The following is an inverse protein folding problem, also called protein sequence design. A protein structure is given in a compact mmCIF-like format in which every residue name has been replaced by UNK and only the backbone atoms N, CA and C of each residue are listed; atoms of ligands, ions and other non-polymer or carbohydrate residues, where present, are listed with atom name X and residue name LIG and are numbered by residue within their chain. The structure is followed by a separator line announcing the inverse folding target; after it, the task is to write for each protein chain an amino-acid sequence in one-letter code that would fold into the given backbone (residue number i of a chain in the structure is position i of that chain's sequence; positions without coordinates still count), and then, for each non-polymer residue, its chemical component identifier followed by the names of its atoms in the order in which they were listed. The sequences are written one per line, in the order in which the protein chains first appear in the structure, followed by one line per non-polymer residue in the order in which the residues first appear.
data_IF_033745975636
#
_entry.id   IF_033745975636
#
_cell.length_a   1.000
_cell.length_b   1.000
_cell.length_c   1.000
_cell.angle_alpha   90.00
_cell.angle_beta   90.00
_cell.angle_gamma   90.00
#
_symmetry.space_group_name_H-M   'P 1'
#
loop_
_entity.id
_entity.type
_entity.pdbx_description
1 polymer ?
#
# COMPACT_ATOMS: atom_id res chain seq x y z
N UNK A 1 -0.57 -5.16 -3.67
CA UNK A 1 0.29 -5.78 -2.83
C UNK A 1 1.73 -6.07 -3.37
N UNK A 2 2.20 -6.03 -2.83
CA UNK A 2 3.82 -6.18 -3.80
C UNK A 2 4.45 -7.18 -2.60
N UNK A 3 5.02 -8.38 -3.78
CA UNK A 3 5.97 -9.24 -3.06
C UNK A 3 7.33 -8.37 -2.53
N UNK A 4 7.89 -7.62 -3.16
CA UNK A 4 9.21 -6.84 -2.79
C UNK A 4 9.06 -6.10 -1.31
N UNK A 5 7.66 -5.68 -0.66
CA UNK A 5 7.63 -4.94 0.49
C UNK A 5 7.32 -5.87 1.37
N UNK A 6 6.07 -7.18 0.75
CA UNK A 6 5.59 -8.34 1.77
C UNK A 6 6.79 -9.16 2.61
N UNK A 7 8.08 -9.31 2.03
CA UNK A 7 9.05 -9.85 2.68
C UNK A 7 10.04 -9.77 1.88
N UNK A 8 10.25 -9.62 0.91
CA UNK A 8 11.88 -9.83 -0.02
C UNK A 8 12.83 -8.33 0.84
N UNK A 9 12.60 -7.62 0.39
CA UNK A 9 13.09 -5.99 1.14
C UNK A 9 13.64 -6.25 2.74
N UNK A 10 12.24 -6.41 3.86
CA UNK A 10 12.63 -6.74 5.00
C UNK A 10 13.87 -7.82 5.21
N UNK A 11 13.56 -8.98 4.05
CA UNK A 11 14.64 -10.38 4.37
C UNK A 11 16.17 -9.69 3.98
N UNK A 12 16.39 -8.80 2.82
CA UNK A 12 17.65 -8.01 2.62
C UNK A 12 18.24 -7.12 3.26
N UNK A 13 17.26 -6.43 4.25
CA UNK A 13 17.98 -5.19 5.01
C UNK A 13 18.06 -6.37 6.30
N UNK A 14 17.37 -7.59 7.15
CA UNK A 14 17.74 -7.82 8.01
C UNK A 14 18.87 -8.93 7.63
N UNK A 15 19.62 -8.92 6.07
CA UNK A 15 20.87 -9.89 6.00
C UNK A 15 22.12 -8.55 6.20
N UNK A 16 21.65 -7.63 5.75
CA UNK A 16 22.07 -6.58 5.74
C UNK A 16 22.70 -5.90 6.34
N UNK A 17 22.00 -5.74 7.56
CA UNK A 17 22.13 -5.46 9.18
C UNK A 17 22.97 -6.04 9.97
N UNK A 18 23.59 -7.63 9.58
CA UNK A 18 24.52 -8.55 10.15
C UNK A 18 25.61 -7.92 9.72
N UNK A 19 25.96 -7.41 8.58
CA UNK A 19 27.38 -6.80 8.30
C UNK A 19 27.10 -5.38 8.73
N UNK A 20 28.31 -5.04 8.81
CA UNK A 20 29.13 -3.59 9.80
C UNK A 20 29.28 -2.91 8.38
N UNK A 21 28.82 -1.36 7.89
CA UNK A 21 29.22 -0.71 6.79
C UNK A 21 29.60 0.81 7.38
N UNK A 22 30.69 1.23 6.99
CA UNK A 22 31.14 2.63 7.46
C UNK A 22 31.21 3.56 6.24
N UNK A 23 30.71 3.46 5.52
CA UNK A 23 30.39 4.52 3.87
C UNK A 23 28.82 3.71 3.19
N UNK A 24 28.54 4.71 2.19
CA UNK A 24 27.82 3.99 1.40
C UNK A 24 28.15 3.09 0.59
N UNK A 25 29.37 3.17 -0.07
CA UNK A 25 30.14 1.94 -0.93
C UNK A 25 29.94 0.64 -0.29
N UNK A 26 30.11 0.41 1.32
CA UNK A 26 30.09 -0.73 1.85
C UNK A 26 28.90 -1.24 2.06
N UNK A 27 27.92 -0.28 2.29
CA UNK A 27 26.21 -0.32 2.28
C UNK A 27 25.94 -1.10 0.99
N UNK A 28 25.90 -0.49 -0.04
CA UNK A 28 25.60 -0.69 -1.48
C UNK A 28 26.30 -2.28 -1.58
N UNK A 29 27.60 -2.52 -1.36
CA UNK A 29 28.30 -3.98 -1.32
C UNK A 29 27.53 -4.92 -0.62
N UNK A 30 27.27 -4.37 0.57
CA UNK A 30 26.39 -5.62 1.71
C UNK A 30 25.42 -5.75 1.39
N UNK A 31 24.23 -4.82 0.44
CA UNK A 31 22.94 -5.18 0.40
C UNK A 31 23.33 -6.47 -1.44
N UNK A 32 23.91 -5.63 -2.05
CA UNK A 32 24.52 -6.81 -3.58
C UNK A 32 24.82 -8.26 -2.93
N UNK A 33 26.09 -8.04 -2.08
CA UNK A 33 26.33 -9.89 -1.34
C UNK A 33 24.75 -9.99 -0.60
N UNK A 34 24.09 -9.43 0.19
CA UNK A 34 22.67 -10.15 0.37
C UNK A 34 22.07 -10.88 -0.65
N UNK A 35 21.89 -9.60 -1.75
CA UNK A 35 21.04 -10.15 -2.83
C UNK A 35 21.03 -11.44 -3.43
N UNK A 36 23.12 -11.88 -3.86
CA UNK A 36 23.62 -12.87 -4.26
C UNK A 36 23.24 -14.59 -3.46
N UNK A 37 23.43 -13.72 -1.89
CA UNK A 37 23.18 -15.25 -0.95
C UNK A 37 21.93 -15.34 -0.38
N UNK A 38 20.85 -14.88 -1.11
CA UNK A 38 19.73 -14.99 -0.26
C UNK A 38 18.94 -16.36 -1.30
N UNK A 39 18.68 -17.47 -0.20
CA UNK A 39 18.28 -18.63 -0.81
C UNK A 39 16.82 -18.74 -1.43
N UNK A 40 16.78 -19.15 -2.52
CA UNK A 40 15.39 -18.91 -3.22
C UNK A 40 14.48 -19.81 -2.88
N UNK A 41 15.15 -20.85 -2.21
CA UNK A 41 13.70 -21.65 -0.85
C UNK A 41 13.01 -20.73 -0.06
N UNK A 42 13.88 -19.23 0.69
CA UNK A 42 13.41 -18.24 1.19
C UNK A 42 12.19 -17.50 0.46
N UNK A 43 12.88 -17.50 -0.71
CA UNK A 43 12.14 -16.38 -2.14
C UNK A 43 10.87 -17.01 -2.18
N UNK A 44 10.64 -18.75 -2.60
CA UNK A 44 9.59 -19.46 -2.82
C UNK A 44 8.59 -19.05 -1.76
N UNK A 45 9.40 -19.22 -0.44
CA UNK A 45 8.07 -19.02 1.01
C UNK A 45 7.23 -17.35 0.88
N UNK A 46 8.39 -16.63 0.40
CA UNK A 46 7.91 -15.59 0.10
C UNK A 46 6.44 -15.09 -1.15
N UNK A 47 7.02 -15.81 -1.85
CA UNK A 47 5.93 -16.24 -3.31
C UNK A 47 4.61 -16.90 -2.37
N UNK A 48 4.83 -17.99 -2.23
CA UNK A 48 3.45 -18.68 -1.19
C UNK A 48 2.52 -17.72 -0.24
N UNK A 49 3.26 -17.07 0.70
CA UNK A 49 2.44 -16.11 1.06
C UNK A 49 1.77 -14.67 0.33
N UNK A 50 2.45 -14.44 -0.94
CA UNK A 50 2.00 -13.55 -1.70
C UNK A 50 0.43 -13.95 -2.26
N UNK A 51 0.41 -15.37 -2.47
CA UNK A 51 -0.62 -16.09 -3.44
C UNK A 51 -1.74 -16.53 -2.18
N UNK A 52 -0.95 -16.54 -0.74
CA UNK A 52 -2.40 -16.73 0.21
C UNK A 52 -3.06 -15.52 0.60
N UNK A 53 -2.42 -14.62 0.62
CA UNK A 53 -2.71 -12.96 1.09
C UNK A 53 -3.67 -12.86 -0.50
N UNK A 54 -3.64 -13.23 -1.83
CA UNK A 54 -4.38 -12.94 -3.17
C UNK A 54 -5.83 -13.88 -2.71
N UNK A 55 -5.50 -14.91 -2.46
CA UNK A 55 -6.76 -15.94 -2.14
C UNK A 55 -7.61 -15.07 -0.83
N UNK A 56 -6.93 -14.74 0.21
CA UNK A 56 -7.95 -13.84 0.94
C UNK A 56 -8.19 -12.56 0.72
N UNK A 57 -7.84 -11.80 -0.44
CA UNK A 57 -8.16 -10.75 -0.93
C UNK A 57 -9.39 -10.90 -2.14
N UNK A 58 -9.35 -11.91 -2.38
CA UNK A 58 -10.42 -12.89 -3.21
C UNK A 58 -11.52 -12.80 -2.58
N UNK A 59 -11.31 -13.67 -1.27
CA UNK A 59 -12.28 -13.84 -0.07
C UNK A 59 -12.70 -12.60 0.61
N UNK A 60 -12.77 -11.40 0.58
CA UNK A 60 -12.77 -10.40 1.28
C UNK A 60 -12.90 -9.20 -0.20
N UNK A 61 -13.44 -9.62 -1.24
CA UNK A 61 -13.98 -9.20 -2.27
C UNK A 61 -13.34 -7.67 -3.01
N UNK A 62 -11.85 -7.68 -2.58
CA UNK A 62 -10.76 -6.58 -2.84
C UNK A 62 -10.04 -6.07 -1.53
N UNK A 63 -10.92 -6.04 -0.80
CA UNK A 63 -10.36 -5.51 0.32
C UNK A 63 -9.20 -6.21 0.88
N UNK A 64 -8.21 -5.50 1.79
CA UNK A 64 -6.90 -5.79 2.39
C UNK A 64 -7.06 -6.22 3.80
N UNK A 65 -7.92 -5.98 4.47
CA UNK A 65 -8.73 -6.24 6.15
C UNK A 65 -8.75 -7.30 6.38
N UNK A 66 -7.41 -8.26 6.62
CA UNK A 66 -7.44 -9.63 6.84
C UNK A 66 -5.66 -9.75 7.43
N UNK A 67 -5.54 -10.90 8.29
CA UNK A 67 -4.30 -11.30 8.81
C UNK A 67 -3.54 -11.72 7.52
N UNK A 68 -1.97 -11.74 7.44
CA UNK A 68 -1.75 -12.62 6.79
C UNK A 68 -1.60 -14.33 7.00
N UNK A 69 -2.11 -14.83 6.14
CA UNK A 69 -2.11 -16.10 6.37
C UNK A 69 -0.65 -16.83 6.55
N UNK A 70 -1.11 -18.04 7.70
CA UNK A 70 0.31 -18.37 8.12
C UNK A 70 0.27 -19.74 7.87
N UNK A 71 0.75 -20.23 6.89
CA UNK A 71 0.88 -21.62 6.18
C UNK A 71 1.76 -22.21 6.19
N UNK A 72 2.79 -22.37 7.53
CA UNK A 72 3.58 -23.56 8.25
C UNK A 72 4.53 -23.38 7.59
N UNK A 73 5.10 -23.06 6.64
CA UNK A 73 5.68 -23.33 5.12
C UNK A 73 7.17 -24.03 5.84
N UNK A 74 7.55 -23.63 7.07
CA UNK A 74 8.66 -23.95 7.54
C UNK A 74 8.74 -25.36 7.51
N UNK A 75 7.30 -25.82 8.80
CA UNK A 75 7.32 -27.40 9.02
C UNK A 75 7.27 -28.01 7.80
N UNK A 76 6.09 -27.61 6.63
CA UNK A 76 5.58 -28.47 5.82
C UNK A 76 7.00 -28.73 4.97
N UNK A 77 7.84 -27.50 4.42
CA UNK A 77 9.20 -28.10 3.81
C UNK A 77 10.08 -29.08 4.40
N UNK A 78 10.28 -28.92 6.04
CA UNK A 78 10.83 -30.39 6.49
C UNK A 78 10.29 -31.23 6.49
N UNK A 79 9.28 -31.30 6.42
CA UNK A 79 8.19 -32.92 6.10
C UNK A 79 7.79 -33.13 4.64
N UNK A 80 8.83 -33.03 3.85
CA UNK A 80 8.74 -32.97 2.23
C UNK A 80 7.19 -32.41 1.66
N UNK A 81 5.95 -31.96 2.20
CA UNK A 81 4.95 -31.57 1.80
C UNK A 81 4.79 -30.01 1.44
N UNK A 82 5.48 -29.01 1.24
CA UNK A 82 5.52 -27.95 0.90
C UNK A 82 4.82 -27.69 -0.35
N UNK A 83 3.69 -27.18 -0.47
CA UNK A 83 2.88 -27.25 -1.99
C UNK A 83 3.72 -25.81 -2.11
N UNK A 84 4.38 -25.75 -3.63
CA UNK A 84 4.50 -24.74 -4.60
C UNK A 84 3.86 -23.79 -4.74
N UNK A 85 2.47 -23.95 -4.88
CA UNK A 85 1.40 -23.26 -4.70
C UNK A 85 0.23 -22.96 -4.02
N UNK A 86 -0.35 -22.17 -3.31
CA UNK A 86 -1.65 -21.88 -2.46
C UNK A 86 -2.82 -22.31 -3.77
N UNK A 87 -3.92 -22.99 -2.85
CA UNK A 87 -5.10 -23.30 -3.34
C UNK A 87 -5.93 -21.77 -3.14
N UNK A 88 -6.75 -21.58 -4.04
CA UNK A 88 -7.94 -21.21 -3.84
C UNK A 88 -9.06 -21.91 -3.87
N UNK A 89 -9.94 -21.99 -2.98
CA UNK A 89 -11.06 -22.79 -2.79
C UNK A 89 -12.09 -22.47 -3.99
N UNK A 90 -13.04 -23.38 -4.63
CA UNK A 90 -13.34 -23.18 -6.07
C UNK A 90 -14.71 -22.09 -5.41
N UNK A 91 -15.02 -22.54 -4.44
CA UNK A 91 -16.60 -21.81 -3.97
C UNK A 91 -16.20 -20.12 -3.80
N UNK A 92 -14.87 -20.12 -2.85
CA UNK A 92 -14.40 -18.52 -2.70
C UNK A 92 -14.26 -17.93 -4.24
N UNK A 93 -13.70 -18.67 -4.67
CA UNK A 93 -13.57 -18.15 -6.43
C UNK A 93 -14.95 -17.74 -6.95
N UNK A 94 -15.92 -18.56 -6.91
CA UNK A 94 -17.46 -18.81 -8.05
C UNK A 94 -17.77 -17.55 -6.81
N UNK A 95 -18.01 -17.35 -5.58
CA UNK A 95 -18.68 -16.21 -4.96
C UNK A 95 -17.90 -14.81 -5.42
N UNK A 96 -16.69 -14.64 -5.20
CA UNK A 96 -16.19 -13.55 -5.70
C UNK A 96 -16.54 -12.74 -7.31
N UNK A 97 -16.64 -14.29 -7.98
CA UNK A 97 -16.59 -13.70 -9.67
C UNK A 97 -18.17 -13.41 -9.28
N UNK A 98 -18.88 -14.20 -9.19
CA UNK A 98 -20.67 -13.59 -8.84
C UNK A 98 -20.78 -12.73 -8.54
N UNK A 99 -19.95 -11.94 -7.26
CA UNK A 99 -20.21 -10.75 -7.46
C UNK A 99 -19.81 -9.85 -7.88
N UNK A 100 -18.41 -10.23 -9.02
CA UNK A 100 -18.42 -9.23 -9.77
C UNK A 100 -19.42 -9.08 -10.53
N UNK A 101 -19.76 -10.04 -11.75
CA UNK A 101 -20.66 -10.34 -12.33
C UNK A 101 -21.54 -9.33 -12.27
N UNK A 102 -22.49 -9.36 -10.72
CA UNK A 102 -23.52 -8.82 -10.46
C UNK A 102 -22.86 -7.01 -10.02
N UNK A 103 -21.93 -6.55 -10.36
CA UNK A 103 -21.20 -4.82 -10.24
C UNK A 103 -21.81 -4.32 -11.57
N UNK A 104 -22.57 -2.83 -10.53
CA UNK A 104 -22.65 -1.78 -11.99
C UNK A 104 -21.46 -1.30 -11.97
N UNK A 105 -21.18 -1.75 -12.87
CA UNK A 105 -19.44 -1.06 -13.23
C UNK A 105 -20.39 0.45 -13.96
N UNK A 106 -21.18 1.06 -14.50
CA UNK A 106 -21.58 2.57 -14.87
C UNK A 106 -21.24 2.93 -13.58
N UNK A 107 -22.23 2.91 -12.63
CA UNK A 107 -22.72 3.37 -11.42
C UNK A 107 -21.34 3.63 -10.66
N UNK A 108 -20.55 2.88 -10.57
CA UNK A 108 -19.15 2.44 -10.14
C UNK A 108 -18.68 3.61 -10.62
N UNK A 109 -18.03 3.38 -11.91
CA UNK A 109 -17.12 5.15 -12.99
C UNK A 109 -17.55 5.99 -12.61
N UNK A 110 -19.22 6.47 -13.02
CA UNK A 110 -19.69 7.63 -12.61
C UNK A 110 -19.51 8.19 -10.82
N UNK A 111 -18.91 7.26 -10.06
CA UNK A 111 -19.04 7.77 -8.82
C UNK A 111 -17.40 7.72 -8.43
N UNK A 112 -16.42 7.31 -9.18
CA UNK A 112 -14.91 7.98 -9.26
C UNK A 112 -14.90 9.33 -9.98
N UNK A 113 -15.75 9.64 -10.85
CA UNK A 113 -16.18 10.59 -11.80
C UNK A 113 -16.12 12.26 -10.59
N UNK A 114 -17.35 11.43 -10.43
CA UNK A 114 -17.76 12.23 -9.07
C UNK A 114 -16.53 12.79 -8.12
N UNK A 115 -16.32 11.87 -7.99
CA UNK A 115 -14.90 12.21 -6.37
C UNK A 115 -13.92 12.63 -7.25
N UNK A 116 -13.40 12.00 -8.26
CA UNK A 116 -12.17 13.10 -8.87
C UNK A 116 -12.37 14.32 -9.73
N UNK A 117 -13.55 14.86 -9.65
CA UNK A 117 -14.18 16.06 -9.73
C UNK A 117 -14.72 17.61 -8.87
N UNK A 118 -14.72 16.38 -7.81
CA UNK A 118 -14.83 17.60 -6.35
C UNK A 118 -13.35 17.18 -6.02
N UNK A 119 -12.79 16.42 -6.12
CA UNK A 119 -11.16 16.64 -6.09
C UNK A 119 -10.09 17.70 -6.60
N UNK A 120 -11.08 17.45 -7.80
CA UNK A 120 -10.08 18.86 -8.76
C UNK A 120 -10.98 20.25 -8.38
N UNK A 121 -12.33 20.49 -7.87
CA UNK A 121 -13.06 21.95 -7.55
C UNK A 121 -12.04 21.87 -6.41
N UNK A 122 -12.03 20.92 -5.13
CA UNK A 122 -11.60 21.42 -4.19
C UNK A 122 -9.92 22.43 -4.05
N UNK A 123 -9.44 21.77 -5.11
CA UNK A 123 -7.76 22.16 -5.83
C UNK A 123 -7.93 23.67 -6.15
N UNK A 124 -8.73 23.47 -7.26
CA UNK A 124 -9.44 25.28 -7.97
C UNK A 124 -9.48 25.95 -6.90
N UNK A 125 -10.24 25.58 -5.72
CA UNK A 125 -10.56 26.49 -4.81
C UNK A 125 -9.07 26.92 -3.70
N UNK A 126 -8.81 26.15 -3.36
CA UNK A 126 -7.35 26.55 -3.04
C UNK A 126 -6.17 27.50 -3.52
N UNK A 127 -6.13 26.99 -4.96
CA UNK A 127 -5.36 27.53 -5.95
C UNK A 127 -6.46 29.34 -5.67
N UNK A 128 -7.28 29.04 -5.51
CA UNK A 128 -8.19 30.46 -5.84
C UNK A 128 -7.80 31.81 -5.08
N UNK A 129 -7.75 30.95 -3.54
CA UNK A 129 -7.87 31.19 -2.70
C UNK A 129 -6.24 31.40 -1.69
N UNK A 130 -5.19 30.71 -2.53
CA UNK A 130 -3.87 31.12 -2.55
C UNK A 130 -3.21 32.20 -3.21
N UNK A 131 -4.18 32.68 -4.07
CA UNK A 131 -3.64 33.88 -5.24
C UNK A 131 -4.75 35.08 -5.02
N UNK A 132 -5.63 35.12 -3.60
CA UNK A 132 -6.36 36.35 -3.39
C UNK A 132 -5.37 37.25 -2.49
N UNK A 133 -5.30 38.41 -3.07
CA UNK A 133 -4.60 39.04 -2.12
C UNK A 133 -5.10 39.60 -1.01
N UNK A 134 -5.14 39.38 0.53
CA UNK A 134 -6.23 40.16 1.38
C UNK A 134 -5.89 41.70 1.57
N UNK A 135 -6.76 42.29 1.21
CA UNK A 135 -6.92 43.65 1.39
C UNK A 135 -7.90 43.96 2.58
N UNK A 136 -8.05 45.54 2.88
CA UNK A 136 -8.48 45.87 4.29
C UNK A 136 -9.52 45.67 4.53
N UNK A 137 -10.73 45.45 3.52
CA UNK A 137 -12.14 45.19 3.32
C UNK A 137 -12.49 43.60 4.10
N UNK A 138 -11.38 42.94 2.81
CA UNK A 138 -11.75 41.59 2.84
C UNK A 138 -11.30 41.21 4.81
N UNK A 139 -10.53 41.47 5.44
CA UNK A 139 -9.94 41.54 6.85
C UNK A 139 -11.21 41.97 7.30
N UNK A 140 -11.99 43.02 7.60
CA UNK A 140 -13.26 43.48 8.28
C UNK A 140 -14.11 42.44 8.09
N UNK A 141 -14.21 41.74 7.29
CA UNK A 141 -15.33 40.66 6.56
C UNK A 141 -14.97 39.52 6.95
N UNK A 142 -13.91 38.92 7.00
CA UNK A 142 -13.13 38.06 7.99
C UNK A 142 -13.22 37.68 9.54
N UNK A 143 -13.19 38.87 10.17
CA UNK A 143 -13.38 38.99 11.35
C UNK A 143 -14.60 39.08 11.67
N UNK A 144 -15.89 39.91 11.15
CA UNK A 144 -16.99 39.51 11.50
C UNK A 144 -17.52 38.33 11.04
N UNK A 145 -17.06 37.41 10.06
CA UNK A 145 -17.26 35.57 10.31
C UNK A 145 -16.31 34.73 11.75
N UNK A 146 -15.90 35.59 12.33
CA UNK A 146 -14.89 34.86 13.25
C UNK A 146 -13.76 34.48 13.01
N UNK A 147 -12.83 34.82 11.91
CA UNK A 147 -12.08 34.21 11.42
C UNK A 147 -11.08 35.13 11.66
N UNK A 148 -9.57 35.02 12.70
CA UNK A 148 -8.88 35.76 12.76
C UNK A 148 -7.85 35.72 12.16
N UNK A 149 -7.06 36.66 11.34
CA UNK A 149 -5.82 36.15 10.79
C UNK A 149 -4.94 35.44 11.63
N UNK A 150 -3.34 34.74 11.01
CA UNK A 150 -2.47 34.26 11.92
C UNK A 150 -1.67 35.31 11.79
N UNK A 151 -1.03 35.80 12.13
CA UNK A 151 0.05 36.52 12.45
C UNK A 151 1.25 35.61 12.25
N UNK A 152 2.24 35.68 11.68
CA UNK A 152 3.44 34.58 10.78
C UNK A 152 4.12 35.57 11.82
N UNK A 153 4.43 37.03 11.81
CA UNK A 153 5.74 37.92 12.21
C UNK A 153 5.81 37.83 13.48
N UNK A 154 5.74 36.77 14.49
CA UNK A 154 6.64 36.36 15.82
C UNK A 154 7.90 35.48 15.41
N UNK A 155 8.96 35.74 14.86
CA UNK A 155 10.16 35.52 15.16
C UNK A 155 11.37 36.92 14.20
#
# INVERSE_FOLDING_TARGET
MNILDLGFFAAIQALQHQKSARSIGELVENVERSFNEYPLERLGRTFLTLQACLVETVRQLGGNVYKIPHYSKEKNARAGNLRENALCPRDEYEAAKSHLDDVDVEAMEQALVNERNECRAMDRLARQLEAMTVDEDLLVSLEKMGIVPINIEDE
#
